data_IF_334121083647
#
_entry.id   IF_334121083647
#
_cell.length_a   1.000
_cell.length_b   1.000
_cell.length_c   1.000
_cell.angle_alpha   90.00
_cell.angle_beta   90.00
_cell.angle_gamma   90.00
#
_symmetry.space_group_name_H-M   'P 1'
#
loop_
_entity.id
_entity.type
_entity.pdbx_description
1 polymer ?
#
# COMPACT_ATOMS: atom_id res chain seq x y z
N UNK A 1 36.15 -59.83 -12.28
CA UNK A 1 35.56 -58.07 -11.88
C UNK A 1 34.26 -58.21 -12.42
N UNK A 2 33.57 -58.08 -11.96
CA UNK A 2 31.58 -57.45 -12.78
C UNK A 2 32.37 -55.72 -12.85
N UNK A 3 31.13 -55.41 -14.26
CA UNK A 3 30.24 -54.73 -13.82
C UNK A 3 30.00 -54.17 -15.46
N UNK A 4 28.52 -54.86 -15.42
CA UNK A 4 27.46 -54.15 -16.84
C UNK A 4 26.15 -54.38 -15.26
N UNK A 5 25.27 -53.97 -15.56
CA UNK A 5 24.73 -52.75 -16.39
C UNK A 5 23.83 -51.50 -16.37
N UNK A 6 23.85 -50.70 -17.55
CA UNK A 6 22.63 -49.65 -17.13
C UNK A 6 22.67 -48.41 -18.47
N UNK A 7 21.74 -48.42 -19.87
CA UNK A 7 20.60 -48.47 -19.70
C UNK A 7 20.50 -46.71 -19.33
N UNK A 8 20.28 -46.07 -19.98
CA UNK A 8 18.80 -45.43 -20.40
C UNK A 8 19.41 -44.19 -21.45
N UNK A 9 19.26 -44.12 -23.13
CA UNK A 9 18.74 -43.39 -23.71
C UNK A 9 18.85 -42.37 -24.34
N UNK A 10 19.18 -42.44 -25.62
CA UNK A 10 18.69 -41.05 -26.59
C UNK A 10 18.41 -39.82 -25.74
N UNK A 11 18.30 -38.72 -25.76
CA UNK A 11 17.11 -37.48 -26.16
C UNK A 11 18.48 -37.01 -27.21
N UNK A 12 18.02 -36.93 -28.35
CA UNK A 12 16.45 -37.26 -29.05
C UNK A 12 16.22 -35.07 -28.79
N UNK A 13 16.33 -34.30 -29.98
CA UNK A 13 15.75 -33.40 -29.72
C UNK A 13 16.19 -32.00 -29.36
N UNK A 14 17.38 -31.72 -29.84
CA UNK A 14 17.53 -29.80 -29.50
C UNK A 14 16.35 -28.57 -29.57
N UNK A 15 15.40 -29.40 -30.05
CA UNK A 15 14.18 -28.12 -30.18
C UNK A 15 13.40 -27.98 -28.92
N UNK A 16 13.75 -27.91 -27.32
CA UNK A 16 13.35 -27.30 -26.36
C UNK A 16 13.11 -25.79 -27.49
N UNK A 17 12.11 -25.31 -27.55
CA UNK A 17 11.55 -24.56 -28.19
C UNK A 17 11.43 -23.04 -28.02
N UNK A 18 11.90 -22.08 -28.39
CA UNK A 18 11.92 -20.69 -27.82
C UNK A 18 10.65 -19.79 -27.33
N UNK A 19 9.77 -20.79 -27.06
CA UNK A 19 8.43 -20.43 -26.41
C UNK A 19 8.55 -20.25 -24.84
N UNK A 20 9.46 -21.08 -24.48
CA UNK A 20 10.46 -21.39 -23.63
C UNK A 20 10.77 -20.47 -22.80
N UNK A 21 11.75 -19.88 -23.43
CA UNK A 21 12.83 -18.36 -22.99
C UNK A 21 11.95 -17.26 -23.16
N UNK A 22 11.03 -17.05 -23.95
CA UNK A 22 10.14 -16.12 -24.06
C UNK A 22 9.03 -16.17 -22.67
N UNK A 23 8.21 -16.83 -22.47
CA UNK A 23 7.57 -17.60 -21.19
C UNK A 23 8.86 -17.40 -19.87
N UNK A 24 9.78 -16.89 -19.40
CA UNK A 24 10.23 -17.09 -18.26
C UNK A 24 10.73 -15.90 -18.54
N UNK A 25 11.18 -15.31 -19.87
CA UNK A 25 11.23 -13.55 -19.38
C UNK A 25 10.32 -12.79 -19.26
N UNK A 26 8.97 -12.92 -19.96
CA UNK A 26 7.79 -12.95 -19.49
C UNK A 26 7.81 -12.60 -17.94
N UNK A 27 7.73 -13.84 -17.75
CA UNK A 27 7.36 -14.25 -15.96
C UNK A 27 8.53 -13.24 -15.45
N UNK A 28 9.86 -13.19 -15.63
CA UNK A 28 10.41 -12.34 -14.92
C UNK A 28 10.04 -11.13 -15.26
N UNK A 29 9.83 -10.08 -16.39
CA UNK A 29 9.14 -8.96 -16.39
C UNK A 29 8.25 -8.37 -15.53
N UNK A 30 7.15 -10.05 -15.01
CA UNK A 30 6.05 -9.84 -14.08
C UNK A 30 6.32 -9.55 -12.84
N UNK A 31 7.20 -10.20 -12.18
CA UNK A 31 7.77 -10.79 -11.00
C UNK A 31 8.68 -9.68 -10.34
N UNK A 32 9.40 -9.51 -10.99
CA UNK A 32 10.89 -8.77 -10.92
C UNK A 32 10.23 -7.33 -10.24
N UNK A 33 8.99 -6.80 -10.70
CA UNK A 33 8.76 -5.33 -10.28
C UNK A 33 8.08 -5.75 -9.07
N UNK A 34 7.05 -6.61 -8.82
CA UNK A 34 6.34 -7.51 -7.50
C UNK A 34 7.42 -7.44 -6.98
N UNK A 35 8.57 -8.09 -6.55
CA UNK A 35 9.71 -8.17 -5.70
C UNK A 35 9.99 -6.88 -5.46
N UNK A 36 10.51 -6.05 -6.02
CA UNK A 36 11.10 -4.78 -5.91
C UNK A 36 10.00 -3.49 -5.26
N UNK A 37 9.19 -3.99 -5.68
CA UNK A 37 7.49 -2.65 -5.04
C UNK A 37 7.53 -3.25 -3.58
N UNK A 38 7.29 -5.05 -3.22
CA UNK A 38 7.12 -5.79 -1.82
C UNK A 38 7.82 -5.00 -1.10
N UNK A 39 9.09 -4.74 -1.55
CA UNK A 39 10.23 -3.74 -0.47
C UNK A 39 9.85 -2.69 -0.24
N UNK A 40 8.98 -2.31 0.85
CA UNK A 40 9.09 -1.05 0.94
C UNK A 40 9.87 -0.47 2.04
N UNK A 41 9.77 0.61 2.10
CA UNK A 41 10.70 1.50 3.27
C UNK A 41 10.23 0.43 4.99
N UNK A 42 11.08 -0.42 4.98
CA UNK A 42 10.69 -0.74 6.37
C UNK A 42 11.62 0.18 7.45
N UNK A 43 10.69 0.80 8.07
CA UNK A 43 10.81 1.89 8.93
C UNK A 43 9.70 2.03 9.87
N UNK A 44 10.20 2.90 10.77
CA UNK A 44 8.80 4.49 10.99
C UNK A 44 9.15 5.04 10.05
N UNK A 45 7.78 5.89 10.00
CA UNK A 45 7.19 7.31 9.33
C UNK A 45 8.25 8.07 9.56
N UNK A 46 8.55 8.88 8.72
CA UNK A 46 9.26 10.11 9.01
C UNK A 46 8.64 11.38 8.25
N UNK A 47 9.04 12.40 8.79
CA UNK A 47 8.79 13.59 8.20
C UNK A 47 8.44 13.94 6.81
N UNK A 48 7.55 13.96 5.84
CA UNK A 48 7.61 14.16 4.07
C UNK A 48 7.40 12.87 4.07
N UNK A 49 7.17 11.66 4.65
CA UNK A 49 6.86 10.31 4.16
C UNK A 49 5.26 10.55 3.47
N UNK A 50 5.06 9.63 2.78
CA UNK A 50 3.49 9.38 2.27
C UNK A 50 2.82 8.08 2.98
N UNK A 51 1.57 8.35 3.83
CA UNK A 51 1.49 7.13 4.21
C UNK A 51 -0.04 6.62 4.30
N UNK A 52 -0.69 5.42 3.87
CA UNK A 52 -2.16 5.35 3.13
C UNK A 52 -2.56 5.41 4.87
N UNK A 53 -3.95 5.78 4.78
CA UNK A 53 -5.36 5.42 5.89
C UNK A 53 -5.16 3.55 5.73
N UNK A 54 -5.23 2.99 6.70
CA UNK A 54 -5.63 1.59 6.77
C UNK A 54 -6.93 1.08 6.85
N UNK A 55 -7.62 1.91 7.53
CA UNK A 55 -9.26 2.01 7.38
C UNK A 55 -9.82 3.06 7.73
N UNK A 56 -11.50 3.13 7.84
CA UNK A 56 -12.39 4.55 7.98
C UNK A 56 -12.59 4.42 9.90
N UNK A 57 -11.08 5.79 9.77
CA UNK A 57 -10.83 6.46 10.98
C UNK A 57 -11.53 7.66 11.45
N UNK A 58 -12.04 7.94 12.06
CA UNK A 58 -12.34 9.10 13.22
C UNK A 58 -11.24 9.82 13.06
N UNK A 59 -10.18 11.10 12.83
CA UNK A 59 -9.16 11.86 13.11
C UNK A 59 -9.74 12.85 13.88
N UNK A 60 -8.72 13.80 14.50
CA UNK A 60 -8.63 14.94 14.71
C UNK A 60 -7.97 16.05 14.38
N UNK A 61 -8.66 17.00 13.69
CA UNK A 61 -8.31 18.21 12.80
C UNK A 61 -7.32 19.12 13.91
N UNK A 62 -6.23 19.16 13.49
CA UNK A 62 -5.38 19.83 14.32
C UNK A 62 -5.72 21.24 13.64
N UNK A 63 -6.02 23.11 14.86
CA UNK A 63 -6.17 24.02 13.76
C UNK A 63 -4.95 24.64 13.74
N UNK A 64 -4.30 24.91 12.48
CA UNK A 64 -3.43 25.91 12.33
C UNK A 64 -4.18 27.46 13.01
N UNK A 65 -3.48 27.97 13.70
CA UNK A 65 -3.51 28.95 14.91
C UNK A 65 -4.43 30.38 13.71
N UNK A 66 -5.13 30.70 14.37
CA UNK A 66 -6.60 31.61 14.45
C UNK A 66 -7.57 31.33 13.70
N UNK A 67 -8.00 30.15 13.28
CA UNK A 67 -8.80 29.60 12.84
C UNK A 67 -10.37 29.33 14.06
N UNK A 68 -11.35 29.85 14.12
CA UNK A 68 -12.39 29.75 15.57
C UNK A 68 -12.87 28.66 15.25
N UNK A 69 -12.61 27.42 15.37
CA UNK A 69 -13.34 26.16 14.59
C UNK A 69 -14.18 25.89 15.78
N UNK A 70 -15.31 26.51 15.57
CA UNK A 70 -16.85 26.37 16.73
C UNK A 70 -16.56 24.71 17.26
N UNK A 71 -16.97 24.49 18.65
CA UNK A 71 -16.72 23.84 19.34
C UNK A 71 -17.24 22.40 19.03
N UNK A 72 -18.11 21.83 17.95
CA UNK A 72 -18.46 20.77 17.32
C UNK A 72 -17.93 19.84 16.38
N UNK A 73 -16.95 20.66 15.74
CA UNK A 73 -16.13 20.00 14.68
C UNK A 73 -14.74 19.38 14.58
N UNK A 74 -14.06 19.55 15.43
CA UNK A 74 -12.88 19.30 15.26
C UNK A 74 -12.15 17.60 15.37
N UNK A 75 -13.24 16.71 14.67
CA UNK A 75 -12.92 15.84 13.89
C UNK A 75 -13.31 15.68 12.81
N UNK A 76 -12.86 14.69 12.01
CA UNK A 76 -13.22 14.41 10.46
C UNK A 76 -12.92 12.85 10.12
N UNK A 77 -13.90 12.16 9.47
CA UNK A 77 -13.36 10.74 9.28
C UNK A 77 -12.78 10.93 7.81
N UNK A 78 -12.02 10.20 8.08
CA UNK A 78 -10.78 9.65 6.88
C UNK A 78 -11.16 8.54 6.31
N UNK A 79 -11.17 8.27 5.28
CA UNK A 79 -11.91 7.01 4.66
C UNK A 79 -10.36 6.04 4.17
N UNK A 80 -10.55 4.79 3.83
CA UNK A 80 -9.52 3.62 3.78
C UNK A 80 -8.96 4.49 2.59
N UNK A 81 -7.47 4.31 2.47
CA UNK A 81 -6.56 4.02 1.21
C UNK A 81 -6.68 5.69 1.13
N UNK A 82 -7.19 6.81 1.88
CA UNK A 82 -6.80 8.28 1.87
C UNK A 82 -5.10 8.39 1.83
N UNK A 83 -4.55 9.19 1.13
CA UNK A 83 -3.00 9.59 1.12
C UNK A 83 -3.26 10.68 2.07
N UNK A 84 -1.86 11.12 3.13
CA UNK A 84 -1.36 11.90 4.00
C UNK A 84 -0.20 11.63 3.64
N UNK A 85 -0.09 12.92 3.65
CA UNK A 85 1.57 13.62 3.70
C UNK A 85 1.94 13.73 5.60
N UNK A 86 3.05 13.41 6.14
CA UNK A 86 3.60 13.34 7.49
C UNK A 86 4.29 14.83 7.51
N UNK A 87 3.20 15.88 8.40
CA UNK A 87 4.23 17.08 8.30
C UNK A 87 5.34 17.18 9.65
N UNK A 88 4.59 16.61 10.53
CA UNK A 88 5.54 16.36 12.09
C UNK A 88 4.95 14.87 12.66
N UNK A 89 6.32 14.82 13.59
CA UNK A 89 6.01 13.55 14.63
C UNK A 89 5.63 13.91 15.79
N UNK A 90 4.74 13.61 16.37
CA UNK A 90 4.44 13.72 17.59
C UNK A 90 5.35 13.50 18.56
N UNK A 91 5.26 13.76 20.02
CA UNK A 91 6.20 12.82 20.89
C UNK A 91 6.13 11.59 20.51
N UNK A 92 7.07 10.98 21.45
CA UNK A 92 7.52 9.28 21.64
C UNK A 92 6.16 8.61 22.64
N UNK A 93 6.07 9.58 23.38
CA UNK A 93 4.95 9.06 24.46
C UNK A 93 3.90 8.79 24.08
N UNK A 94 2.77 9.65 22.76
CA UNK A 94 1.92 9.80 22.46
C UNK A 94 1.84 8.72 21.06
N UNK A 95 2.73 8.31 20.62
CA UNK A 95 3.27 7.37 19.19
C UNK A 95 2.09 8.21 18.26
N UNK A 96 1.77 9.56 18.08
CA UNK A 96 0.75 9.90 17.14
C UNK A 96 1.65 11.56 15.77
N UNK A 97 0.86 11.22 15.34
CA UNK A 97 1.99 12.17 13.80
C UNK A 97 1.11 13.18 13.33
N UNK A 98 1.36 14.49 13.26
CA UNK A 98 0.22 15.05 12.29
C UNK A 98 0.88 15.20 10.70
N UNK A 99 -0.21 14.53 9.76
CA UNK A 99 0.26 14.39 8.67
C UNK A 99 -1.44 15.26 8.01
N UNK A 100 -1.21 15.75 6.77
CA UNK A 100 -2.05 16.66 5.62
C UNK A 100 -2.48 15.33 4.63
N UNK A 101 -4.06 15.23 4.62
CA UNK A 101 -4.70 14.28 3.24
C UNK A 101 -4.44 15.22 2.35
N UNK A 102 -4.01 14.36 1.50
CA UNK A 102 -4.03 14.64 0.05
C UNK A 102 -4.48 14.44 -0.75
N UNK A 103 -5.35 14.58 -2.17
CA UNK A 103 -6.11 13.78 -3.07
C UNK A 103 -7.58 13.24 -2.45
N UNK A 104 -7.87 13.68 -1.41
CA UNK A 104 -9.21 13.43 -1.42
C UNK A 104 -10.44 13.61 -2.51
N UNK A 105 -10.98 12.47 -2.83
CA UNK A 105 -12.50 12.56 -3.68
C UNK A 105 -13.65 12.94 -2.87
N UNK A 106 -13.55 12.67 -1.48
CA UNK A 106 -14.76 13.16 -1.05
C UNK A 106 -14.29 14.60 0.51
N UNK A 107 -15.11 14.97 -0.39
CA UNK A 107 -14.50 17.01 0.63
C UNK A 107 -15.92 17.12 1.33
N UNK A 108 -16.15 17.44 2.14
CA UNK A 108 -17.03 18.01 3.01
C UNK A 108 -17.56 17.36 4.77
N UNK A 109 -18.11 17.85 5.52
CA UNK A 109 -18.72 17.13 6.77
C UNK A 109 -19.60 16.00 6.58
N UNK A 110 -19.30 15.17 6.92
CA UNK A 110 -18.01 14.59 7.65
C UNK A 110 -17.06 14.23 7.80
N UNK A 111 -16.02 14.19 6.11
CA UNK A 111 -14.93 14.19 5.92
C UNK A 111 -14.18 14.93 6.07
N UNK A 112 -12.97 14.52 6.13
CA UNK A 112 -11.72 15.09 6.11
C UNK A 112 -11.84 15.85 5.01
N UNK A 113 -11.13 17.44 4.93
CA UNK A 113 -10.71 17.90 3.82
C UNK A 113 -9.13 18.55 3.56
N UNK A 114 -8.43 18.32 2.21
CA UNK A 114 -7.80 18.39 1.60
C UNK A 114 -6.87 19.88 2.19
N UNK A 115 -5.27 19.58 2.69
CA UNK A 115 -4.53 21.07 3.28
C UNK A 115 -4.88 21.27 4.52
N UNK A 116 -6.11 20.34 5.25
CA UNK A 116 -6.08 20.38 6.59
C UNK A 116 -5.20 19.61 7.42
N UNK A 117 -4.64 19.86 8.26
CA UNK A 117 -3.64 19.20 9.25
C UNK A 117 -4.35 18.09 10.50
N UNK A 118 -4.41 16.60 9.83
CA UNK A 118 -4.80 15.75 11.24
C UNK A 118 -3.66 15.18 11.82
N UNK A 119 -4.39 14.83 13.14
CA UNK A 119 -3.41 13.82 13.89
C UNK A 119 -3.76 12.73 14.00
N UNK A 120 -2.98 11.70 13.42
CA UNK A 120 -3.16 10.36 13.07
C UNK A 120 -2.10 9.51 13.72
N UNK A 121 -2.44 8.22 14.15
CA UNK A 121 -1.54 7.19 14.98
C UNK A 121 -1.00 6.13 13.64
N UNK A 122 -0.04 6.17 14.74
CA UNK A 122 0.78 4.75 13.49
C UNK A 122 0.30 3.43 13.33
N UNK A 123 -0.71 3.20 14.12
CA UNK A 123 -1.60 1.69 14.02
C UNK A 123 -3.05 2.13 12.33
N UNK A 124 -3.30 3.57 12.38
CA UNK A 124 -4.44 4.07 11.62
C UNK A 124 -3.67 4.46 10.17
N UNK A 125 -2.30 4.42 9.57
CA UNK A 125 -1.79 4.44 8.53
C UNK A 125 -0.85 3.57 8.40
N UNK A 126 -0.35 3.37 7.02
CA UNK A 126 1.23 2.43 6.83
C UNK A 126 1.25 3.16 5.87
N UNK A 127 2.91 2.77 5.24
CA UNK A 127 3.91 3.31 4.32
C UNK A 127 3.28 2.37 3.26
N UNK A 128 3.12 1.21 3.16
CA UNK A 128 2.45 0.31 2.16
C UNK A 128 1.18 0.86 1.59
N UNK A 129 0.66 1.09 0.58
CA UNK A 129 -0.25 0.79 -0.25
C UNK A 129 -0.90 -0.97 -0.38
N UNK A 130 -2.36 -0.88 0.32
CA UNK A 130 -2.38 -2.25 0.45
C UNK A 130 -2.84 -2.51 -1.47
N UNK A 131 -1.77 -3.20 -2.04
CA UNK A 131 -2.08 -3.26 -3.31
C UNK A 131 -3.21 -4.97 -3.39
N UNK A 132 -3.02 -5.65 -2.30
CA UNK A 132 -3.48 -6.69 -2.68
C UNK A 132 -4.72 -7.25 -2.16
N UNK A 133 -5.32 -5.59 -1.14
CA UNK A 133 -7.03 -5.89 -0.94
C UNK A 133 -7.56 -5.52 -2.23
N UNK A 134 -7.21 -4.22 -2.90
CA UNK A 134 -7.34 -3.90 -4.15
C UNK A 134 -7.81 -5.26 -5.70
N UNK A 135 -6.83 -5.80 -5.45
CA UNK A 135 -6.32 -7.04 -6.20
C UNK A 135 -7.86 -8.11 -5.83
N UNK A 136 -7.70 -8.55 -4.95
CA UNK A 136 -9.03 -9.08 -4.26
C UNK A 136 -10.29 -8.38 -4.71
N UNK A 137 -10.36 -7.35 -4.39
CA UNK A 137 -11.77 -6.69 -4.46
C UNK A 137 -12.13 -7.11 -5.92
N UNK A 138 -10.93 -6.64 -6.87
CA UNK A 138 -11.30 -6.92 -8.46
C UNK A 138 -11.49 -8.14 -8.62
N UNK A 139 -11.15 -9.39 -8.46
CA UNK A 139 -10.71 -10.48 -8.71
C UNK A 139 -11.82 -11.08 -7.85
N UNK A 140 -12.58 -10.88 -6.77
CA UNK A 140 -14.48 -11.17 -6.25
C UNK A 140 -14.79 -10.38 -6.95
N UNK A 141 -15.13 -9.11 -7.63
CA UNK A 141 -15.90 -8.60 -8.60
C UNK A 141 -16.61 -9.77 -9.81
N UNK A 142 -15.00 -9.64 -10.58
CA UNK A 142 -15.04 -10.89 -12.20
C UNK A 142 -15.38 -12.16 -11.73
N UNK A 143 -15.22 -12.40 -10.40
CA UNK A 143 -15.55 -13.91 -9.72
C UNK A 143 -17.18 -13.77 -9.56
N UNK A 144 -17.46 -12.53 -9.25
CA UNK A 144 -18.96 -12.48 -9.19
C UNK A 144 -19.86 -12.32 -10.34
N UNK A 145 -19.31 -11.33 -11.37
CA UNK A 145 -20.01 -11.54 -12.59
C UNK A 145 -20.44 -12.39 -13.36
N UNK A 146 -21.41 -13.22 -12.84
CA UNK A 146 -22.18 -14.22 -13.73
C UNK A 146 -23.54 -13.76 -13.15
#
# INVERSE_FOLDING_TARGET
>A
MNVDPSSEEASSGNSRTPLMSIGFAVFAVLIVPVFLYSMGPDGPAKVGDVVFATDRHRVRIMGSGNEEIGTYSAMCVLEPRVQLVVQQMGPPSEGGMIAEPVGLEKTGPPFCVPGKPVMVYSHQVTLQPDLWGGLQDTLLQLSSGR
#
